data_IF_752355530673
#
_entry.id   IF_752355530673
#
_cell.length_a   1.000
_cell.length_b   1.000
_cell.length_c   1.000
_cell.angle_alpha   90.00
_cell.angle_beta   90.00
_cell.angle_gamma   90.00
#
_symmetry.space_group_name_H-M   'P 1'
#
loop_
_entity.id
_entity.type
_entity.pdbx_description
1 polymer ?
#
# COMPACT_ATOMS: atom_id res chain seq x y z
N UNK A 1 4.82 -11.78 27.19
CA UNK A 1 5.16 -12.58 25.97
C UNK A 1 4.10 -12.68 25.29
N UNK A 2 4.56 -12.36 23.23
CA UNK A 2 3.67 -11.97 22.64
C UNK A 2 3.80 -13.82 22.25
N UNK A 3 2.42 -14.45 22.36
CA UNK A 3 2.00 -15.95 21.85
C UNK A 3 1.21 -15.60 20.04
N UNK A 4 1.64 -16.02 19.40
CA UNK A 4 1.01 -16.75 18.49
C UNK A 4 0.36 -18.19 18.33
N UNK A 5 -0.77 -18.08 17.65
CA UNK A 5 -1.16 -20.02 17.73
C UNK A 5 -1.00 -19.78 16.54
N UNK A 6 -0.55 -20.80 15.60
CA UNK A 6 -0.62 -21.33 14.54
C UNK A 6 -1.65 -22.92 13.99
N UNK A 7 -2.12 -22.76 13.08
CA UNK A 7 -2.75 -24.15 12.89
C UNK A 7 -1.88 -24.82 12.16
N UNK A 8 -0.77 -24.53 11.50
CA UNK A 8 0.07 -26.10 10.85
C UNK A 8 1.66 -25.81 11.19
N UNK A 9 2.10 -25.36 12.38
CA UNK A 9 3.64 -24.76 12.81
C UNK A 9 4.30 -25.80 11.93
N UNK A 10 4.62 -26.66 12.18
CA UNK A 10 5.21 -27.78 11.82
C UNK A 10 5.61 -27.85 10.01
N UNK A 11 4.61 -27.62 9.36
CA UNK A 11 4.30 -27.05 8.11
C UNK A 11 5.30 -26.60 7.22
N UNK A 12 5.65 -25.10 7.98
CA UNK A 12 5.95 -23.76 7.41
C UNK A 12 7.67 -23.67 8.50
N UNK A 13 7.77 -24.30 9.26
CA UNK A 13 9.16 -24.19 9.83
C UNK A 13 9.85 -24.02 8.51
N UNK A 14 11.21 -23.20 9.01
CA UNK A 14 12.11 -22.44 8.05
C UNK A 14 11.86 -22.30 6.91
N UNK A 15 10.68 -21.78 6.44
CA UNK A 15 10.42 -21.73 4.80
C UNK A 15 10.01 -20.28 4.99
N UNK A 16 10.14 -19.49 4.08
CA UNK A 16 9.87 -18.10 3.75
C UNK A 16 8.98 -17.91 2.60
N UNK A 17 7.90 -17.26 2.89
CA UNK A 17 7.00 -17.05 1.77
C UNK A 17 7.04 -15.74 1.73
N UNK A 18 6.95 -14.81 0.14
CA UNK A 18 6.72 -13.71 0.05
C UNK A 18 5.17 -13.47 -0.37
N UNK A 19 4.59 -12.45 0.10
CA UNK A 19 3.34 -12.45 0.10
C UNK A 19 3.02 -11.12 -0.55
N UNK A 20 2.32 -10.88 -1.70
CA UNK A 20 1.86 -10.01 -2.64
C UNK A 20 0.49 -10.30 -3.03
N UNK A 21 -0.38 -9.28 -3.06
CA UNK A 21 -1.77 -9.21 -3.16
C UNK A 21 -2.19 -9.40 -4.71
N UNK A 22 -1.33 -8.43 -5.59
CA UNK A 22 -1.80 -8.85 -6.94
C UNK A 22 -0.33 -8.48 -7.78
N UNK A 23 -0.22 -8.07 -9.25
CA UNK A 23 0.74 -7.96 -10.04
C UNK A 23 0.92 -6.40 -9.27
N UNK A 24 2.09 -5.73 -9.37
CA UNK A 24 1.94 -4.08 -9.43
C UNK A 24 0.97 -3.27 -10.11
N UNK A 25 0.21 -2.62 -9.22
CA UNK A 25 -0.70 -1.87 -9.98
C UNK A 25 -0.43 -0.57 -9.83
N UNK A 26 0.02 0.67 -10.77
CA UNK A 26 0.31 1.64 -11.00
C UNK A 26 -0.43 3.22 -10.24
N UNK A 27 0.27 3.94 -10.10
CA UNK A 27 -0.54 5.27 -9.43
C UNK A 27 -1.97 5.80 -10.20
N UNK A 28 -1.48 5.85 -11.77
CA UNK A 28 -2.46 6.01 -12.76
C UNK A 28 -3.77 4.47 -12.41
N UNK A 29 -3.26 3.56 -12.59
CA UNK A 29 -4.39 2.62 -12.22
C UNK A 29 -5.24 2.80 -10.78
N UNK A 30 -4.60 3.24 -9.64
CA UNK A 30 -5.01 3.63 -8.43
C UNK A 30 -5.79 4.45 -8.99
N UNK A 31 -5.55 5.64 -9.16
CA UNK A 31 -6.60 6.96 -9.44
C UNK A 31 -7.98 6.38 -10.17
N UNK A 32 -7.45 5.82 -11.47
CA UNK A 32 -8.70 5.22 -12.37
C UNK A 32 -9.66 4.52 -11.64
N UNK A 33 -9.40 3.57 -10.41
CA UNK A 33 -10.26 2.73 -9.41
C UNK A 33 -11.04 3.85 -8.44
N UNK A 34 -10.21 4.55 -8.17
CA UNK A 34 -10.92 5.69 -6.85
C UNK A 34 -11.58 6.62 -7.95
N UNK A 35 -11.43 6.92 -8.95
CA UNK A 35 -12.42 7.86 -9.96
C UNK A 35 -13.83 7.60 -10.08
N UNK A 36 -13.54 5.79 -10.04
CA UNK A 36 -15.01 5.37 -10.78
C UNK A 36 -15.72 4.84 -9.87
N UNK A 37 -15.13 4.47 -8.57
CA UNK A 37 -15.93 4.25 -7.35
C UNK A 37 -16.51 5.83 -6.69
N UNK A 38 -15.78 6.60 -6.91
CA UNK A 38 -16.26 8.22 -6.23
C UNK A 38 -16.71 8.94 -7.14
N UNK A 39 -17.31 8.45 -8.40
CA UNK A 39 -18.22 9.09 -9.42
C UNK A 39 -17.38 10.50 -9.62
N UNK A 40 -15.98 10.84 -9.67
CA UNK A 40 -15.44 11.74 -9.90
C UNK A 40 -13.84 11.79 -10.71
N UNK A 41 -13.26 12.50 -11.36
CA UNK A 41 -12.11 12.01 -11.91
C UNK A 41 -11.28 12.51 -10.95
N UNK A 42 -9.63 12.17 -10.73
CA UNK A 42 -9.14 12.01 -9.51
C UNK A 42 -7.45 12.30 -10.70
N UNK A 43 -6.59 12.94 -10.12
CA UNK A 43 -5.37 12.95 -11.27
C UNK A 43 -4.13 12.54 -10.00
N UNK A 44 -3.06 12.09 -10.27
CA UNK A 44 -1.96 11.65 -9.53
C UNK A 44 -1.46 13.16 -9.92
N UNK A 45 -0.67 13.81 -8.80
CA UNK A 45 0.31 15.04 -8.30
C UNK A 45 1.65 14.05 -8.44
N UNK A 46 2.31 14.19 -8.93
CA UNK A 46 4.04 14.11 -8.18
C UNK A 46 4.03 15.09 -7.39
N UNK A 47 4.62 15.35 -6.50
CA UNK A 47 5.49 16.29 -5.42
C UNK A 47 6.99 15.85 -5.25
N UNK A 48 6.82 17.22 -5.30
CA UNK A 48 8.60 17.21 -4.95
C UNK A 48 8.79 17.10 -3.52
N UNK A 49 10.35 16.60 -3.17
CA UNK A 49 11.06 16.30 -1.67
C UNK A 49 10.29 16.99 -0.59
N UNK A 50 10.12 18.69 -0.91
CA UNK A 50 9.50 19.27 0.11
C UNK A 50 8.44 19.57 -0.11
N UNK A 51 7.73 19.41 -0.76
CA UNK A 51 5.93 19.60 -1.02
C UNK A 51 5.59 17.28 -0.22
N UNK A 52 5.93 17.11 -0.55
CA UNK A 52 5.92 15.20 0.23
C UNK A 52 6.10 15.60 1.52
N UNK A 53 7.25 16.57 2.20
CA UNK A 53 7.47 16.46 3.61
C UNK A 53 6.68 17.35 4.35
N UNK A 54 5.95 18.45 3.71
CA UNK A 54 5.15 19.67 4.10
C UNK A 54 3.65 18.57 4.58
N UNK A 55 3.23 18.07 3.37
CA UNK A 55 2.10 17.43 3.31
C UNK A 55 2.11 15.72 4.17
N UNK A 56 3.43 15.41 4.26
CA UNK A 56 2.92 14.41 5.54
C UNK A 56 3.38 14.93 6.62
N UNK A 57 3.65 15.93 7.30
CA UNK A 57 3.47 16.84 8.27
C UNK A 57 2.12 17.42 8.75
N UNK A 58 1.48 17.75 7.43
CA UNK A 58 0.11 18.23 7.53
C UNK A 58 -1.12 16.80 7.83
N UNK A 59 -0.68 16.06 7.55
CA UNK A 59 -1.42 14.51 7.49
C UNK A 59 -1.59 13.62 8.53
N UNK A 60 0.10 13.47 9.14
CA UNK A 60 0.44 12.75 9.99
C UNK A 60 1.07 13.36 11.23
N UNK A 61 0.95 14.89 11.48
CA UNK A 61 1.62 15.50 12.55
C UNK A 61 2.83 15.53 11.99
N UNK A 62 3.50 16.49 13.55
CA UNK A 62 5.02 16.11 13.54
C UNK A 62 5.58 14.76 13.79
N UNK A 63 6.37 14.20 12.51
CA UNK A 63 6.47 13.35 12.93
C UNK A 63 8.26 13.54 13.25
N UNK A 64 9.02 12.71 14.33
CA UNK A 64 10.22 12.96 14.66
C UNK A 64 11.47 12.95 12.44
N UNK A 65 12.14 13.71 13.10
CA UNK A 65 13.06 13.42 11.79
C UNK A 65 13.42 11.99 10.99
N UNK A 66 14.06 11.53 12.11
CA UNK A 66 14.12 10.01 11.57
C UNK A 66 13.07 9.28 11.43
N UNK A 67 12.07 9.31 11.40
CA UNK A 67 10.80 8.68 10.86
C UNK A 67 10.18 9.23 9.75
N UNK A 68 10.37 10.58 9.81
CA UNK A 68 10.54 11.46 8.32
C UNK A 68 11.59 10.87 7.37
N UNK A 69 12.30 11.32 7.40
CA UNK A 69 13.73 10.38 6.67
C UNK A 69 13.47 9.29 5.94
N UNK A 70 12.95 8.22 6.73
CA UNK A 70 12.86 6.72 6.67
C UNK A 70 11.47 6.81 5.49
N UNK A 71 10.77 7.70 5.93
CA UNK A 71 9.42 7.45 4.99
C UNK A 71 9.66 7.99 3.37
N UNK A 72 10.46 9.10 3.56
CA UNK A 72 11.12 9.73 2.51
C UNK A 72 11.77 8.61 1.43
N UNK A 73 13.06 7.86 2.03
CA UNK A 73 13.96 7.21 1.77
C UNK A 73 12.76 5.85 1.24
N UNK A 74 11.96 5.49 1.76
CA UNK A 74 10.89 4.74 0.94
C UNK A 74 10.16 4.66 -0.43
N UNK A 75 9.92 6.15 -0.09
CA UNK A 75 9.11 6.56 -1.38
C UNK A 75 10.47 7.03 -2.88
N UNK A 76 11.64 7.43 -1.97
CA UNK A 76 13.00 7.24 -2.90
C UNK A 76 13.20 5.66 -4.34
N UNK A 77 12.92 4.68 -2.95
CA UNK A 77 12.97 3.34 -3.45
C UNK A 77 11.82 2.75 -3.91
N UNK A 78 10.08 3.33 -3.98
CA UNK A 78 9.50 2.87 -4.51
C UNK A 78 9.60 3.92 -5.80
N UNK A 79 10.13 5.00 -6.20
CA UNK A 79 10.54 5.84 -7.87
C UNK A 79 11.02 4.98 -8.63
N UNK A 80 12.30 4.44 -7.94
CA UNK A 80 13.21 3.42 -8.57
C UNK A 80 12.83 2.32 -9.08
N UNK A 81 11.37 1.79 -8.64
CA UNK A 81 10.98 0.38 -8.95
C UNK A 81 11.51 -0.60 -8.04
N UNK A 82 11.86 -0.43 -6.65
CA UNK A 82 12.47 -1.26 -6.11
C UNK A 82 11.51 -2.55 -5.58
N UNK A 83 10.55 -2.44 -5.69
CA UNK A 83 8.79 -2.81 -5.65
C UNK A 83 8.18 -3.47 -7.00
N UNK A 84 8.97 -3.00 -7.44
CA UNK A 84 7.73 -3.77 -9.16
C UNK A 84 8.22 -4.67 -9.72
N UNK A 85 8.74 -5.55 -8.98
CA UNK A 85 9.48 -7.10 -9.12
C UNK A 85 8.45 -7.68 -10.16
N UNK A 86 8.73 -8.66 -10.75
CA UNK A 86 7.82 -9.61 -11.56
C UNK A 86 7.16 -10.89 -10.46
N UNK A 87 6.60 -10.17 -10.14
CA UNK A 87 5.45 -10.65 -9.13
C UNK A 87 4.58 -11.66 -9.63
N UNK A 88 5.02 -12.85 -9.88
CA UNK A 88 4.24 -14.08 -10.33
C UNK A 88 4.50 -14.95 -8.96
N UNK A 89 4.43 -14.55 -7.76
CA UNK A 89 4.27 -15.35 -6.73
C UNK A 89 3.32 -15.93 -5.76
N UNK A 90 3.10 -16.91 -6.07
CA UNK A 90 1.84 -17.91 -5.60
C UNK A 90 1.61 -17.95 -3.88
N UNK A 91 2.66 -17.07 -3.20
CA UNK A 91 2.75 -17.24 -1.93
C UNK A 91 1.90 -17.35 -1.10
N UNK A 92 0.43 -16.48 -1.27
CA UNK A 92 -0.80 -16.09 -0.67
C UNK A 92 -1.42 -17.23 -1.13
N UNK A 93 -1.39 -18.19 -2.21
CA UNK A 93 -2.25 -18.98 -2.48
C UNK A 93 -1.66 -20.36 -2.28
N UNK A 94 -0.04 -20.63 -2.17
CA UNK A 94 0.22 -21.27 -1.32
C UNK A 94 -0.55 -22.06 0.09
N UNK A 95 -0.05 -20.86 0.75
CA UNK A 95 -0.97 -20.61 2.29
C UNK A 95 -2.11 -21.10 2.70
N UNK A 96 -2.85 -20.17 1.50
CA UNK A 96 -4.12 -20.05 2.00
C UNK A 96 -5.31 -20.67 1.21
N UNK A 97 -4.88 -21.18 -0.05
CA UNK A 97 -5.77 -21.77 -1.19
C UNK A 97 -6.34 -20.91 -1.97
N UNK A 98 -6.13 -19.83 -1.67
CA UNK A 98 -6.77 -18.72 -2.14
C UNK A 98 -5.98 -18.11 -3.01
N UNK A 99 -6.45 -17.00 -4.26
CA UNK A 99 -5.87 -16.13 -4.89
C UNK A 99 -6.07 -14.76 -3.85
N UNK A 100 -4.96 -13.70 -3.96
CA UNK A 100 -5.13 -12.62 -3.35
C UNK A 100 -6.28 -11.96 -3.74
N UNK A 101 -6.91 -10.79 -2.69
CA UNK A 101 -7.64 -9.71 -2.81
C UNK A 101 -7.11 -8.36 -3.71
N UNK A 102 -7.76 -8.47 -4.94
CA UNK A 102 -7.41 -7.50 -5.94
C UNK A 102 -7.31 -5.89 -5.25
N UNK A 103 -6.77 -4.57 -5.73
CA UNK A 103 -6.52 -3.70 -5.52
C UNK A 103 -7.80 -2.92 -5.33
N UNK A 104 -8.59 -3.20 -6.41
CA UNK A 104 -10.17 -3.01 -6.76
C UNK A 104 -10.59 -3.42 -5.29
N UNK A 105 -10.82 -4.55 -5.06
CA UNK A 105 -11.54 -5.19 -4.46
C UNK A 105 -11.39 -4.68 -3.32
N UNK A 106 -10.55 -4.47 -2.62
CA UNK A 106 -10.01 -3.83 -1.71
C UNK A 106 -10.78 -2.28 -1.24
N UNK A 107 -10.35 -1.41 -2.52
CA UNK A 107 -10.81 0.15 -3.02
C UNK A 107 -12.75 0.20 -2.54
N UNK A 108 -13.28 -0.63 -3.27
CA UNK A 108 -14.25 -0.77 -2.81
C UNK A 108 -14.77 -1.16 -1.42
N UNK A 109 -14.08 -2.17 -1.10
CA UNK A 109 -14.74 -1.72 0.38
C UNK A 109 -14.20 -0.50 1.13
N UNK A 110 -13.39 -0.32 1.09
CA UNK A 110 -12.70 0.97 1.82
C UNK A 110 -13.77 2.54 1.17
N UNK A 111 -13.89 2.55 0.32
CA UNK A 111 -15.19 3.33 -0.34
C UNK A 111 -16.75 3.50 1.12
N UNK A 112 -16.96 1.82 0.42
CA UNK A 112 -17.86 1.84 1.89
C UNK A 112 -17.98 1.84 2.99
N UNK A 113 -16.82 1.82 3.68
CA UNK A 113 -16.26 1.62 4.69
C UNK A 113 -16.50 3.19 5.74
N UNK A 114 -16.82 4.41 4.73
CA UNK A 114 -16.29 6.02 5.00
C UNK A 114 -15.28 6.57 4.66
N UNK A 115 -15.06 6.82 3.71
CA UNK A 115 -14.02 7.55 2.75
C UNK A 115 -13.91 9.04 3.41
N UNK A 116 -13.01 9.69 4.16
CA UNK A 116 -13.27 11.26 4.84
C UNK A 116 -11.77 11.72 3.84
N UNK A 117 -12.22 12.63 2.88
CA UNK A 117 -11.06 12.96 2.67
C UNK A 117 -10.03 13.90 3.37
N UNK A 118 -9.11 14.23 2.98
CA UNK A 118 -8.03 14.92 4.03
C UNK A 118 -8.13 16.33 3.27
N UNK A 119 -8.80 16.87 4.37
CA UNK A 119 -8.54 18.85 3.41
C UNK A 119 -7.34 18.92 3.35
N UNK A 120 -7.27 19.66 2.77
CA UNK A 120 -5.95 20.30 1.58
C UNK A 120 -6.26 21.80 1.87
N UNK A 121 -5.27 22.55 2.47
CA UNK A 121 -5.52 23.95 2.95
C UNK A 121 -5.32 24.72 1.58
N UNK A 122 -5.72 24.22 0.21
CA UNK A 122 -5.73 25.17 -0.90
C UNK A 122 -6.74 24.62 -1.88
#
# INVERSE_FOLDING_TARGET
>A
AFKVVLLDPLKHTDKVYQICSEPSVSDADIAEVYSELLGRKLHVIYLNEKERKDLMTLAYGKLDDAMMETLLDMFREFEKGAFTADNSWDGLKVLTGKDGRTFRTYAKEQVAAKWKPIPLPW
#
